data_IF_451625791127
#
_entry.id   IF_451625791127
#
_cell.length_a   1.000
_cell.length_b   1.000
_cell.length_c   1.000
_cell.angle_alpha   90.00
_cell.angle_beta   90.00
_cell.angle_gamma   90.00
#
_symmetry.space_group_name_H-M   'P 1'
#
loop_
_entity.id
_entity.type
_entity.pdbx_description
1 polymer ?
#
# COMPACT_ATOMS: atom_id res chain seq x y z
N UNK A 1 -11.62 -17.80 60.21
CA UNK A 1 -11.15 -17.46 59.19
C UNK A 1 -11.56 -17.01 58.94
N UNK A 2 -10.90 -16.34 58.75
CA UNK A 2 -10.35 -15.97 58.17
C UNK A 2 -10.39 -16.35 56.83
N UNK A 3 -10.19 -16.11 56.91
CA UNK A 3 -10.09 -16.35 55.55
C UNK A 3 -10.06 -15.23 54.59
N UNK A 4 -10.78 -15.08 54.51
CA UNK A 4 -11.47 -14.09 53.46
C UNK A 4 -10.89 -12.85 53.96
N UNK A 5 -9.81 -12.20 54.35
CA UNK A 5 -9.13 -11.18 54.91
C UNK A 5 -8.85 -10.76 53.66
N UNK A 6 -9.54 -10.73 52.28
CA UNK A 6 -8.78 -9.82 51.31
C UNK A 6 -6.99 -10.24 50.50
N UNK A 7 -6.93 -9.38 49.43
CA UNK A 7 -5.90 -10.30 49.51
C UNK A 7 -4.77 -9.35 49.66
N UNK A 8 -3.78 -9.88 49.65
CA UNK A 8 -2.20 -8.97 50.66
C UNK A 8 -2.02 -8.22 49.59
N UNK A 9 -0.81 -7.82 49.97
CA UNK A 9 -0.45 -6.83 49.13
C UNK A 9 0.73 -7.09 47.63
N UNK A 10 1.23 -8.33 48.10
CA UNK A 10 1.87 -9.04 47.10
C UNK A 10 0.87 -9.06 45.77
N UNK A 11 -0.19 -10.09 46.03
CA UNK A 11 -1.18 -10.17 45.05
C UNK A 11 -1.62 -9.81 44.59
N UNK A 12 -2.02 -8.88 45.12
CA UNK A 12 -2.58 -7.08 44.02
C UNK A 12 -0.93 -6.48 43.51
N UNK A 13 0.10 -6.72 43.93
CA UNK A 13 1.18 -6.23 43.11
C UNK A 13 1.27 -7.71 41.69
N UNK A 14 1.22 -8.84 41.93
CA UNK A 14 1.24 -10.02 41.35
C UNK A 14 0.24 -9.38 40.25
N UNK A 15 -0.93 -9.21 40.45
CA UNK A 15 -2.29 -9.20 39.30
C UNK A 15 -2.12 -7.99 38.68
N UNK A 16 -1.58 -6.69 39.30
CA UNK A 16 -1.46 -5.69 38.44
C UNK A 16 -0.43 -6.10 37.44
N UNK A 17 1.01 -6.54 37.95
CA UNK A 17 1.93 -6.91 37.03
C UNK A 17 1.30 -7.73 35.67
N UNK A 18 0.49 -8.93 36.16
CA UNK A 18 0.45 -9.67 34.96
C UNK A 18 -0.95 -9.36 33.83
N UNK A 19 -1.61 -8.16 34.60
CA UNK A 19 -2.95 -7.49 33.78
C UNK A 19 -2.29 -6.36 33.03
N UNK A 20 -1.16 -6.06 33.73
CA UNK A 20 -0.54 -4.90 32.71
C UNK A 20 0.56 -5.06 31.53
N UNK A 21 1.04 -6.50 31.57
CA UNK A 21 1.71 -7.52 30.97
C UNK A 21 0.44 -7.98 29.65
N UNK A 22 -0.70 -8.11 29.95
CA UNK A 22 -1.74 -8.72 29.29
C UNK A 22 -1.81 -7.59 28.25
N UNK A 23 -2.23 -6.38 28.79
CA UNK A 23 -2.58 -4.92 28.33
C UNK A 23 -1.82 -4.57 27.24
N UNK A 24 -0.44 -4.96 27.38
CA UNK A 24 0.66 -4.24 26.49
C UNK A 24 1.04 -5.19 25.50
N UNK A 25 0.02 -6.43 25.55
CA UNK A 25 0.24 -7.54 24.49
C UNK A 25 -1.04 -7.29 24.03
N UNK A 26 -1.99 -7.11 24.29
CA UNK A 26 -3.31 -6.49 23.19
C UNK A 26 -3.83 -5.31 22.55
N UNK A 27 -2.41 -4.42 23.58
CA UNK A 27 -2.23 -3.17 22.20
C UNK A 27 -1.20 -3.81 21.37
N UNK A 28 -0.10 -4.00 21.48
CA UNK A 28 0.66 -4.56 20.50
C UNK A 28 0.40 -5.40 19.31
N UNK A 29 -0.47 -6.16 19.67
CA UNK A 29 -1.22 -6.70 18.81
C UNK A 29 -2.38 -5.93 18.21
N UNK A 30 -3.01 -5.11 18.16
CA UNK A 30 -3.92 -4.33 17.68
C UNK A 30 -2.76 -2.99 16.63
N UNK A 31 -2.57 -2.88 17.55
CA UNK A 31 -1.33 -1.98 16.18
C UNK A 31 -0.78 -2.88 15.31
N UNK A 32 -0.58 -3.70 16.02
CA UNK A 32 0.12 -4.78 14.15
C UNK A 32 -0.89 -5.11 13.46
N UNK A 33 -2.51 -5.62 13.88
CA UNK A 33 -3.56 -5.91 12.88
C UNK A 33 -3.85 -4.49 12.28
N UNK A 34 -3.78 -3.29 12.61
CA UNK A 34 -4.25 -2.34 12.22
C UNK A 34 -3.34 -1.76 11.32
N UNK A 35 -2.19 -2.08 11.27
CA UNK A 35 -0.89 -1.73 10.28
C UNK A 35 -0.83 -2.31 8.76
N UNK A 36 -1.44 -3.62 9.33
CA UNK A 36 -1.46 -5.10 8.12
C UNK A 36 -2.57 -4.56 7.27
N UNK A 37 -3.70 -3.85 8.15
CA UNK A 37 -4.96 -3.18 7.42
C UNK A 37 -4.76 -2.19 6.57
N UNK A 38 -3.54 -1.34 7.12
CA UNK A 38 -3.31 -0.13 6.08
C UNK A 38 -2.70 -0.53 5.10
N UNK A 39 -1.72 -1.45 5.38
CA UNK A 39 -0.89 -1.80 4.17
C UNK A 39 -2.13 -2.33 2.74
N UNK A 40 -2.59 -3.64 3.24
CA UNK A 40 -3.80 -4.27 2.50
C UNK A 40 -4.36 -3.41 1.39
N UNK A 41 -5.12 -2.08 1.98
CA UNK A 41 -5.88 -0.85 1.86
C UNK A 41 -5.01 -0.48 1.25
N UNK A 42 -3.61 -0.04 1.23
CA UNK A 42 -2.96 1.01 0.19
C UNK A 42 -2.39 0.09 -1.19
N UNK A 43 -2.12 -1.17 -0.85
CA UNK A 43 -2.15 -2.07 -2.10
C UNK A 43 -3.28 -2.39 -3.23
N UNK A 44 -4.69 -2.47 -2.14
CA UNK A 44 -5.92 -2.36 -2.83
C UNK A 44 -6.01 -1.19 -3.93
N UNK A 45 -5.85 0.33 -3.06
CA UNK A 45 -5.77 1.41 -3.86
C UNK A 45 -4.95 1.59 -5.02
N UNK A 46 -3.77 1.33 -4.81
CA UNK A 46 -2.24 1.03 -5.29
C UNK A 46 -2.58 0.77 -6.88
N UNK A 47 -3.39 -0.55 -6.77
CA UNK A 47 -3.88 -1.64 -7.57
C UNK A 47 -4.69 -0.82 -8.48
N UNK A 48 -5.65 -0.42 -7.84
CA UNK A 48 -6.76 0.18 -8.91
C UNK A 48 -5.98 1.66 -9.35
N UNK A 49 -5.76 2.29 -8.52
CA UNK A 49 -4.96 3.79 -9.43
C UNK A 49 -4.02 2.98 -10.95
N UNK A 50 -3.06 2.28 -10.62
CA UNK A 50 -2.22 1.30 -11.48
C UNK A 50 -3.38 1.03 -12.79
N UNK A 51 -4.52 0.65 -12.58
CA UNK A 51 -5.00 -0.61 -13.09
C UNK A 51 -5.91 1.11 -13.95
N UNK A 52 -6.78 2.29 -13.60
CA UNK A 52 -7.36 2.73 -14.48
C UNK A 52 -5.95 3.81 -15.00
N UNK A 53 -4.98 3.89 -14.57
CA UNK A 53 -4.10 4.82 -15.30
C UNK A 53 -3.36 4.11 -16.48
N UNK A 54 -3.09 3.02 -16.68
CA UNK A 54 -2.85 1.77 -17.15
C UNK A 54 -3.94 2.31 -18.68
N UNK A 55 -5.49 2.12 -18.16
CA UNK A 55 -6.31 2.31 -19.07
C UNK A 55 -6.80 3.30 -20.22
N UNK A 56 -5.98 4.35 -19.21
CA UNK A 56 -6.34 5.50 -19.59
C UNK A 56 -5.09 5.82 -20.96
N UNK A 57 -3.75 5.36 -20.62
CA UNK A 57 -2.98 5.04 -21.29
C UNK A 57 -3.16 4.37 -22.75
N UNK A 58 -3.83 3.06 -22.89
CA UNK A 58 -4.23 2.19 -23.51
C UNK A 58 -5.50 3.01 -24.76
N UNK A 59 -6.20 3.89 -24.18
CA UNK A 59 -7.50 4.55 -24.80
C UNK A 59 -6.84 6.23 -25.65
N UNK A 60 -5.44 6.61 -24.55
CA UNK A 60 -5.06 7.79 -25.37
C UNK A 60 -4.30 7.56 -27.44
N UNK A 61 -5.03 8.80 -27.73
CA UNK A 61 -4.65 8.51 -28.98
C UNK A 61 -4.13 10.33 -30.03
N UNK A 62 -2.70 10.17 -29.91
CA UNK A 62 -1.75 9.30 -30.18
C UNK A 62 -1.62 8.25 -29.46
N UNK A 63 -0.89 7.06 -29.27
CA UNK A 63 0.15 6.18 -28.12
C UNK A 63 1.28 7.33 -27.60
N UNK A 64 0.78 7.14 -26.37
CA UNK A 64 1.72 7.40 -25.78
C UNK A 64 3.26 7.55 -26.28
N UNK A 65 4.08 8.53 -25.85
CA UNK A 65 5.69 8.38 -26.17
C UNK A 65 6.51 7.55 -25.36
N UNK A 66 7.12 6.95 -25.82
CA UNK A 66 8.27 6.63 -25.08
C UNK A 66 9.12 7.72 -23.79
N UNK A 67 9.65 7.36 -23.13
CA UNK A 67 10.06 8.03 -21.66
C UNK A 67 9.81 7.89 -20.66
N UNK A 68 10.12 8.32 -19.68
CA UNK A 68 10.33 8.43 -18.24
C UNK A 68 9.59 9.41 -17.77
N UNK A 69 8.17 9.35 -17.09
CA UNK A 69 7.67 10.65 -16.42
C UNK A 69 7.04 10.09 -14.40
N UNK A 70 7.33 10.93 -13.90
CA UNK A 70 6.31 11.16 -12.45
C UNK A 70 5.37 11.79 -12.35
N UNK A 71 4.40 11.19 -11.82
CA UNK A 71 3.04 11.53 -11.63
C UNK A 71 2.85 11.97 -10.56
N UNK A 72 2.01 12.78 -9.91
CA UNK A 72 1.52 13.30 -8.79
C UNK A 72 -0.20 13.26 -9.17
N UNK A 73 -0.97 12.20 -8.38
CA UNK A 73 -2.03 12.37 -8.51
C UNK A 73 -2.79 11.91 -7.18
N UNK A 74 -4.29 12.46 -7.18
CA UNK A 74 -5.08 11.82 -5.74
C UNK A 74 -6.10 11.54 -5.93
N UNK A 75 -6.11 10.18 -4.93
CA UNK A 75 -7.09 9.23 -5.33
C UNK A 75 -7.70 8.57 -4.21
N UNK A 76 -8.72 8.70 -3.98
CA UNK A 76 -9.37 8.33 -2.47
C UNK A 76 -8.93 9.09 -1.57
N UNK A 77 -9.38 10.42 -1.11
CA UNK A 77 -8.56 11.08 -0.32
C UNK A 77 -7.43 10.97 -0.09
N UNK A 78 -6.50 10.43 -0.73
CA UNK A 78 -4.80 10.41 -0.51
C UNK A 78 -3.85 10.85 -1.96
N UNK A 79 -2.89 11.08 -1.43
CA UNK A 79 -1.91 12.00 -2.84
C UNK A 79 -1.09 10.66 -3.19
N UNK A 80 -0.95 10.44 -4.47
CA UNK A 80 0.23 9.37 -4.68
C UNK A 80 0.89 9.63 -5.38
N UNK A 81 1.91 9.08 -5.77
CA UNK A 81 3.40 9.17 -7.02
C UNK A 81 2.94 7.93 -8.00
N UNK A 82 2.86 7.98 -9.37
CA UNK A 82 3.13 7.41 -10.12
C UNK A 82 4.18 7.48 -11.27
N UNK A 83 5.85 6.41 -10.70
CA UNK A 83 6.18 6.55 -11.81
C UNK A 83 5.93 5.33 -12.69
N UNK A 84 6.02 6.52 -14.40
CA UNK A 84 5.90 5.78 -15.18
C UNK A 84 6.91 5.81 -16.16
N UNK A 85 7.48 4.45 -16.78
CA UNK A 85 8.34 4.28 -17.68
C UNK A 85 7.91 3.54 -18.89
N UNK A 86 7.97 4.04 -20.09
CA UNK A 86 7.71 3.71 -21.48
C UNK A 86 8.52 3.57 -22.52
N UNK A 87 8.81 1.89 -22.77
CA UNK A 87 9.91 1.54 -23.82
C UNK A 87 9.31 0.97 -24.86
N UNK A 88 9.76 1.44 -26.14
CA UNK A 88 9.86 0.94 -27.53
C UNK A 88 10.08 -0.22 -27.67
N UNK A 89 9.32 -1.80 -27.60
CA UNK A 89 9.69 -3.25 -27.31
C UNK A 89 10.41 -3.12 -29.19
N UNK A 90 11.42 -3.40 -29.44
CA UNK A 90 12.01 -3.64 -30.87
C UNK A 90 11.32 -4.71 -31.49
N UNK A 91 11.16 -4.68 -32.67
CA UNK A 91 10.58 -5.55 -33.56
C UNK A 91 8.70 -6.10 -33.04
N UNK A 92 8.51 -5.77 -32.02
CA UNK A 92 7.20 -6.06 -31.92
C UNK A 92 6.14 -4.94 -31.98
N UNK A 93 6.37 -3.80 -32.36
CA UNK A 93 4.92 -2.94 -32.51
C UNK A 93 4.74 -2.99 -31.61
N UNK A 94 5.12 -2.92 -30.21
CA UNK A 94 4.61 -3.05 -28.83
C UNK A 94 5.07 -1.87 -27.69
N UNK A 95 4.59 -1.34 -26.74
CA UNK A 95 5.08 -0.60 -26.13
C UNK A 95 5.25 -1.17 -24.95
N UNK A 96 6.22 -1.53 -24.11
CA UNK A 96 6.42 -1.77 -22.90
C UNK A 96 6.03 -0.67 -21.73
N UNK A 97 5.28 -0.56 -20.81
CA UNK A 97 4.65 0.36 -19.70
C UNK A 97 4.91 -0.56 -18.42
N UNK A 98 5.45 0.27 -17.77
CA UNK A 98 6.40 0.27 -16.10
C UNK A 98 5.45 0.88 -15.40
N UNK A 99 4.82 0.47 -14.34
CA UNK A 99 4.30 1.52 -13.53
C UNK A 99 4.30 1.55 -12.18
N UNK A 100 4.56 2.46 -11.31
CA UNK A 100 5.20 1.83 -10.09
C UNK A 100 4.06 3.02 -8.94
N UNK A 101 3.85 2.41 -8.18
CA UNK A 101 2.71 3.66 -7.73
C UNK A 101 3.24 3.82 -5.90
N UNK A 102 3.30 4.44 -5.62
CA UNK A 102 3.49 4.77 -3.95
C UNK A 102 2.74 5.75 -3.55
N UNK A 103 2.76 5.81 -2.22
CA UNK A 103 2.07 6.89 -1.46
C UNK A 103 2.91 7.92 -1.27
N UNK A 104 2.56 9.14 -1.63
CA UNK A 104 2.98 10.47 -1.63
C UNK A 104 3.92 10.61 -0.21
N UNK A 105 4.87 11.17 0.37
CA UNK A 105 5.79 10.84 1.27
C UNK A 105 6.36 9.62 1.36
N UNK A 106 6.13 8.70 0.55
CA UNK A 106 6.95 7.52 0.96
C UNK A 106 7.35 6.77 -0.24
N UNK A 107 8.74 6.37 0.15
CA UNK A 107 9.61 5.87 -1.41
C UNK A 107 9.52 4.54 -1.68
N UNK A 108 8.26 3.55 -0.34
CA UNK A 108 8.29 2.51 -0.35
C UNK A 108 6.95 2.17 -1.92
N UNK A 109 7.08 1.29 -2.83
CA UNK A 109 5.83 1.12 -3.71
C UNK A 109 5.27 0.27 -3.10
N UNK A 110 4.29 0.30 -3.45
CA UNK A 110 3.15 -0.65 -3.09
C UNK A 110 2.45 -1.50 -4.58
N UNK A 111 2.66 -0.78 -5.23
CA UNK A 111 1.83 -1.99 -6.47
C UNK A 111 2.80 -1.74 -7.67
N UNK A 112 3.35 -2.14 -8.47
CA UNK A 112 3.79 -2.28 -9.64
C UNK A 112 3.38 -3.28 -10.75
N UNK A 113 3.30 -2.95 -12.02
CA UNK A 113 2.35 -3.51 -13.02
C UNK A 113 3.37 -3.03 -14.42
N UNK A 114 3.72 -4.21 -14.64
CA UNK A 114 3.95 -3.74 -16.58
C UNK A 114 3.25 -5.02 -17.17
N UNK A 115 2.52 -4.09 -18.46
CA UNK A 115 1.98 -4.31 -19.62
C UNK A 115 2.30 -3.72 -20.77
N UNK A 116 2.10 -4.46 -21.78
CA UNK A 116 2.36 -4.12 -23.54
C UNK A 116 0.94 -3.17 -23.70
N UNK A 117 1.24 -2.45 -24.78
CA UNK A 117 -0.22 -2.14 -25.47
C UNK A 117 0.83 -1.97 -26.87
N UNK A 118 -0.26 -1.23 -27.64
CA UNK A 118 0.37 -1.12 -28.92
C UNK A 118 0.71 0.07 -29.25
N UNK A 119 1.71 0.48 -30.33
CA UNK A 119 2.42 1.32 -30.44
C UNK A 119 1.66 2.15 -31.38
N UNK A 120 0.84 1.21 -32.56
CA UNK A 120 0.02 2.06 -33.42
C UNK A 120 -1.92 1.53 -33.16
N UNK A 121 -2.73 2.40 -33.30
CA UNK A 121 -4.05 2.38 -33.37
C UNK A 121 -4.10 1.95 -34.90
N UNK A 122 -4.85 1.31 -35.05
CA UNK A 122 -5.24 0.81 -36.62
C UNK A 122 -7.17 0.97 -36.51
#
# INVERSE_FOLDING_TARGET
MKAEKGFTLLEIMIALAVFATLAAALMSASQYVLGQSARVEARLLGAWLADNHLSELQLQTPPPAPGQKNLHLSYAQRDWRVSQRIVSEPGTGLLRVELSVSPAGSEQTVQSVTHWIGATHD
#
